data_IF_547984792334
#
_entry.id   IF_547984792334
#
_cell.length_a   1.000
_cell.length_b   1.000
_cell.length_c   1.000
_cell.angle_alpha   90.00
_cell.angle_beta   90.00
_cell.angle_gamma   90.00
#
_symmetry.space_group_name_H-M   'P 1'
#
loop_
_entity.id
_entity.type
_entity.pdbx_description
1 polymer ?
#
# COMPACT_ATOMS: atom_id res chain seq x y z
N UNK A 1 51.31 44.51 -42.82
CA UNK A 1 52.15 43.41 -43.58
C UNK A 1 52.20 42.31 -42.20
N UNK A 2 51.70 40.95 -42.23
CA UNK A 2 51.82 40.07 -41.21
C UNK A 2 49.99 40.25 -40.23
N UNK A 3 49.25 39.44 -40.69
CA UNK A 3 48.34 38.32 -40.14
C UNK A 3 47.34 37.69 -40.93
N UNK A 4 47.70 36.42 -41.33
CA UNK A 4 47.01 35.54 -41.39
C UNK A 4 47.90 34.15 -41.05
N UNK A 5 47.38 33.33 -39.73
CA UNK A 5 47.80 32.08 -39.27
C UNK A 5 46.87 31.45 -38.21
N UNK A 6 45.67 31.34 -38.23
CA UNK A 6 44.90 30.42 -37.19
C UNK A 6 43.72 30.58 -36.89
N UNK A 7 43.09 29.36 -37.84
CA UNK A 7 41.75 29.47 -38.24
C UNK A 7 41.76 27.80 -38.76
N UNK A 8 42.38 26.75 -38.50
CA UNK A 8 42.13 25.41 -39.03
C UNK A 8 42.19 24.06 -37.92
N UNK A 9 42.65 24.29 -36.81
CA UNK A 9 42.92 23.17 -35.64
C UNK A 9 41.09 22.25 -34.97
N UNK A 10 40.32 23.33 -35.01
CA UNK A 10 39.39 23.40 -34.16
C UNK A 10 37.88 22.07 -35.11
N UNK A 11 38.35 21.73 -35.99
CA UNK A 11 37.13 20.70 -36.70
C UNK A 11 37.73 19.18 -37.08
N UNK A 12 38.96 19.30 -36.56
CA UNK A 12 38.75 17.33 -36.60
C UNK A 12 38.83 16.68 -35.48
N UNK A 13 38.90 17.61 -34.30
CA UNK A 13 38.41 17.01 -32.86
C UNK A 13 37.07 16.15 -32.74
N UNK A 14 35.95 16.90 -33.35
CA UNK A 14 34.71 16.74 -33.29
C UNK A 14 33.87 15.88 -33.95
N UNK A 15 34.97 15.28 -34.81
CA UNK A 15 34.70 14.02 -35.58
C UNK A 15 34.76 12.49 -34.94
N UNK A 16 36.01 12.80 -34.40
CA UNK A 16 36.04 11.30 -33.85
C UNK A 16 35.32 11.18 -32.56
N UNK A 17 34.93 12.14 -32.11
CA UNK A 17 34.14 11.84 -30.65
C UNK A 17 32.95 11.00 -30.90
N UNK A 18 32.36 12.15 -32.39
CA UNK A 18 30.98 11.64 -32.57
C UNK A 18 31.07 10.03 -33.34
N UNK A 19 31.97 9.65 -33.87
CA UNK A 19 32.42 8.14 -34.27
C UNK A 19 32.50 7.28 -33.46
N UNK A 20 32.89 7.72 -32.35
CA UNK A 20 33.11 7.12 -31.50
C UNK A 20 31.80 6.47 -30.23
N UNK A 21 31.21 7.70 -30.42
CA UNK A 21 29.89 7.37 -29.20
C UNK A 21 28.86 6.28 -30.10
N UNK A 22 29.09 6.68 -31.86
CA UNK A 22 27.88 5.75 -32.32
C UNK A 22 28.41 4.38 -32.52
N UNK A 23 29.67 3.91 -31.79
CA UNK A 23 30.14 2.96 -32.44
C UNK A 23 29.96 1.82 -31.02
N UNK A 24 29.76 2.65 -29.38
CA UNK A 24 28.92 2.24 -28.58
C UNK A 24 28.10 2.44 -27.98
N UNK A 25 26.77 3.13 -28.62
CA UNK A 25 25.87 2.70 -29.04
C UNK A 25 24.82 1.51 -29.91
N UNK A 26 25.96 1.24 -30.34
CA UNK A 26 25.72 -0.31 -31.25
C UNK A 26 26.03 -1.62 -30.39
N UNK A 27 26.62 -1.56 -29.49
CA UNK A 27 27.34 -3.11 -28.97
C UNK A 27 26.25 -3.14 -27.64
N UNK A 28 25.62 -1.73 -26.99
CA UNK A 28 24.86 -2.25 -25.82
C UNK A 28 23.38 -2.71 -26.00
N UNK A 29 22.87 -2.80 -27.59
CA UNK A 29 21.71 -3.26 -27.76
C UNK A 29 21.36 -4.89 -28.03
N UNK A 30 22.10 -5.73 -27.86
CA UNK A 30 21.58 -7.15 -27.61
C UNK A 30 21.80 -8.05 -26.36
N UNK A 31 21.57 -7.25 -25.07
CA UNK A 31 21.48 -8.13 -23.96
C UNK A 31 20.19 -8.09 -23.71
N UNK A 32 19.45 -8.46 -24.56
CA UNK A 32 17.75 -9.14 -24.03
C UNK A 32 17.97 -10.06 -23.41
N UNK A 33 18.12 -9.75 -22.24
CA UNK A 33 18.36 -10.95 -20.94
C UNK A 33 16.79 -11.31 -20.66
N UNK A 34 16.41 -12.34 -21.01
CA UNK A 34 15.04 -13.41 -21.47
C UNK A 34 15.29 -13.59 -19.70
N UNK A 35 14.69 -12.86 -18.85
CA UNK A 35 14.31 -13.31 -17.64
C UNK A 35 13.06 -14.73 -17.50
N UNK A 36 13.72 -15.45 -17.30
CA UNK A 36 13.00 -16.72 -17.67
C UNK A 36 12.23 -16.30 -16.27
N UNK A 37 10.71 -16.44 -16.51
CA UNK A 37 9.61 -16.02 -15.54
C UNK A 37 9.31 -17.94 -15.07
N UNK A 38 10.49 -18.28 -14.10
CA UNK A 38 10.13 -19.43 -13.45
C UNK A 38 8.42 -19.55 -13.19
N UNK A 39 8.17 -20.54 -13.49
CA UNK A 39 6.95 -21.36 -12.67
C UNK A 39 6.11 -20.26 -11.98
N UNK A 40 5.56 -19.01 -11.61
CA UNK A 40 5.15 -18.45 -10.45
C UNK A 40 5.23 -19.35 -8.86
N UNK A 41 6.33 -19.27 -8.14
CA UNK A 41 5.61 -20.52 -7.18
C UNK A 41 5.03 -19.90 -6.39
N UNK A 42 3.84 -20.47 -6.52
CA UNK A 42 2.84 -19.77 -5.88
C UNK A 42 3.21 -20.01 -4.64
N UNK A 43 3.03 -18.87 -3.78
CA UNK A 43 3.27 -18.46 -2.44
C UNK A 43 2.68 -19.74 -1.61
N UNK A 44 3.08 -20.84 -1.19
CA UNK A 44 2.89 -21.84 -0.42
C UNK A 44 2.54 -20.59 1.15
N UNK A 45 1.25 -20.09 1.44
CA UNK A 45 1.10 -19.71 2.74
C UNK A 45 1.09 -21.12 3.50
N UNK A 46 1.98 -20.91 4.95
CA UNK A 46 1.76 -22.33 5.61
C UNK A 46 0.18 -22.58 6.07
N UNK A 47 -0.19 -23.50 6.02
CA UNK A 47 -1.30 -24.24 6.48
C UNK A 47 -1.77 -23.05 8.15
N UNK A 48 -3.00 -22.63 7.65
CA UNK A 48 -3.43 -21.65 8.66
C UNK A 48 -4.09 -22.94 9.48
N UNK A 49 -3.80 -22.57 11.24
CA UNK A 49 -4.43 -22.95 11.99
C UNK A 49 -6.15 -22.85 11.81
N UNK A 50 -6.69 -23.86 11.08
CA UNK A 50 -7.62 -23.80 11.53
C UNK A 50 -8.85 -23.37 12.81
N UNK A 51 -8.14 -23.98 14.05
CA UNK A 51 -8.74 -23.85 15.19
C UNK A 51 -8.45 -22.10 15.67
N UNK A 52 -7.59 -21.42 15.30
CA UNK A 52 -7.46 -19.94 15.26
C UNK A 52 -8.11 -19.33 14.57
N UNK A 53 -8.65 -19.74 13.05
CA UNK A 53 -9.38 -19.02 11.90
C UNK A 53 -11.04 -19.08 12.33
N UNK A 54 -11.56 -19.99 13.27
CA UNK A 54 -12.76 -20.44 13.89
C UNK A 54 -12.99 -19.40 15.20
N UNK A 55 -11.63 -19.51 15.62
CA UNK A 55 -11.75 -18.55 16.73
C UNK A 55 -11.58 -16.83 16.53
N UNK A 56 -10.84 -16.26 15.42
CA UNK A 56 -10.80 -14.98 15.08
C UNK A 56 -12.36 -15.09 14.53
N UNK A 57 -12.89 -15.59 13.67
CA UNK A 57 -13.90 -15.83 12.98
C UNK A 57 -15.52 -15.31 14.36
N UNK A 58 -15.39 -16.16 15.38
CA UNK A 58 -15.96 -16.01 16.39
C UNK A 58 -16.04 -14.66 16.95
N UNK A 59 -14.62 -14.04 17.22
CA UNK A 59 -14.51 -12.30 17.83
C UNK A 59 -15.02 -11.68 17.11
N UNK A 60 -14.79 -12.09 15.58
CA UNK A 60 -15.53 -10.82 14.59
C UNK A 60 -16.87 -10.85 14.51
N UNK A 61 -17.74 -11.79 14.80
CA UNK A 61 -18.95 -12.06 14.75
C UNK A 61 -19.24 -11.07 15.29
N UNK A 62 -18.71 -11.23 17.02
CA UNK A 62 -19.26 -10.83 18.60
C UNK A 62 -19.03 -9.39 17.85
N UNK A 63 -18.14 -8.73 17.51
CA UNK A 63 -17.58 -7.56 17.16
C UNK A 63 -18.46 -6.74 16.59
N UNK A 64 -19.46 -7.35 15.72
CA UNK A 64 -20.37 -7.00 14.29
C UNK A 64 -21.73 -6.84 15.04
N UNK A 65 -21.64 -7.78 16.00
CA UNK A 65 -23.02 -7.91 16.74
C UNK A 65 -23.57 -6.97 18.10
N UNK A 66 -21.75 -6.66 18.26
CA UNK A 66 -21.63 -5.66 19.06
C UNK A 66 -21.94 -3.66 18.78
N UNK A 67 -21.46 -4.06 17.45
CA UNK A 67 -21.82 -2.67 16.26
C UNK A 67 -22.93 -2.42 15.76
N UNK A 68 -23.56 -3.49 15.31
CA UNK A 68 -25.12 -3.49 14.53
C UNK A 68 -26.12 -3.41 15.70
N UNK A 69 -25.80 -4.50 17.12
CA UNK A 69 -27.14 -4.52 17.11
C UNK A 69 -27.15 -3.95 19.09
N UNK A 70 -26.11 -4.10 19.82
CA UNK A 70 -25.74 -3.22 20.90
C UNK A 70 -25.19 -2.01 20.73
N UNK A 71 -24.57 -1.28 19.84
CA UNK A 71 -24.11 0.08 19.62
C UNK A 71 -23.35 -0.20 20.51
N UNK A 72 -22.45 -1.35 21.00
CA UNK A 72 -21.71 -0.82 22.34
C UNK A 72 -20.25 -0.86 21.42
N UNK A 73 -19.71 0.21 21.13
CA UNK A 73 -18.35 0.10 20.48
C UNK A 73 -17.36 0.67 20.85
N UNK A 74 -17.27 0.43 22.18
CA UNK A 74 -15.96 -0.43 23.45
C UNK A 74 -15.88 -1.53 23.09
N UNK A 75 -17.02 -2.45 23.49
CA UNK A 75 -17.10 -3.86 23.30
C UNK A 75 -16.57 -4.31 21.84
N UNK A 76 -16.73 -3.78 20.99
CA UNK A 76 -16.47 -4.16 19.85
C UNK A 76 -15.01 -4.02 19.77
N UNK A 77 -14.39 -2.96 19.60
CA UNK A 77 -12.86 -2.45 19.21
C UNK A 77 -12.14 -3.60 19.95
N UNK A 78 -12.71 -3.99 21.51
CA UNK A 78 -12.12 -4.96 22.70
C UNK A 78 -11.89 -6.40 21.53
N UNK A 79 -13.01 -6.58 21.32
CA UNK A 79 -13.01 -8.01 20.27
C UNK A 79 -12.07 -7.99 19.24
N UNK A 80 -12.19 -6.75 18.50
CA UNK A 80 -11.43 -6.35 17.11
C UNK A 80 -10.15 -6.43 17.41
N UNK A 81 -9.27 -5.86 18.44
CA UNK A 81 -8.23 -6.00 19.12
C UNK A 81 -7.91 -7.48 19.28
N UNK A 82 -8.15 -7.98 20.38
CA UNK A 82 -8.17 -9.07 20.38
C UNK A 82 -7.56 -10.22 19.23
N UNK A 83 -8.52 -9.82 17.88
CA UNK A 83 -8.20 -10.51 16.92
C UNK A 83 -6.66 -9.81 16.50
N UNK A 84 -6.69 -8.70 16.17
CA UNK A 84 -5.16 -7.98 15.93
C UNK A 84 -3.97 -9.17 16.50
N UNK A 85 -4.33 -8.79 17.94
CA UNK A 85 -3.05 -9.48 18.82
C UNK A 85 -3.02 -10.90 18.51
N UNK A 86 -4.19 -11.63 18.55
CA UNK A 86 -3.59 -12.84 19.01
C UNK A 86 -4.17 -13.61 17.65
N UNK A 87 -4.32 -13.21 16.72
CA UNK A 87 -5.01 -14.06 15.12
C UNK A 87 -4.21 -12.97 14.23
N UNK A 88 -2.47 -12.70 13.87
CA UNK A 88 -2.48 -11.93 12.74
C UNK A 88 -2.75 -11.96 11.51
N UNK A 89 -2.67 -13.85 11.24
CA UNK A 89 -2.84 -14.49 9.84
C UNK A 89 -4.54 -14.77 9.54
N UNK A 90 -5.33 -14.31 10.35
CA UNK A 90 -6.84 -14.05 10.33
C UNK A 90 -6.94 -13.96 8.89
N UNK A 91 -7.76 -14.49 7.96
CA UNK A 91 -7.78 -14.38 6.69
C UNK A 91 -8.97 -13.44 6.16
N UNK A 92 -9.64 -12.62 6.85
CA UNK A 92 -10.62 -11.50 7.14
C UNK A 92 -10.04 -10.15 8.05
N UNK A 93 -8.70 -9.97 8.00
CA UNK A 93 -8.09 -8.84 8.74
C UNK A 93 -8.22 -7.65 7.77
N UNK A 94 -8.45 -7.30 6.95
CA UNK A 94 -9.09 -6.54 6.09
C UNK A 94 -10.67 -5.57 7.03
N UNK A 95 -11.22 -6.34 6.84
CA UNK A 95 -12.70 -6.28 7.85
C UNK A 95 -12.43 -5.82 9.24
N UNK A 96 -11.26 -6.60 9.58
CA UNK A 96 -10.84 -6.41 11.01
C UNK A 96 -10.60 -4.68 11.09
N UNK A 97 -9.53 -4.84 10.31
CA UNK A 97 -8.79 -3.27 10.48
C UNK A 97 -10.17 -2.09 9.81
N UNK A 98 -11.10 -2.67 8.96
CA UNK A 98 -12.29 -1.59 8.56
C UNK A 98 -13.29 -1.32 10.02
N UNK A 99 -13.10 -2.27 9.94
CA UNK A 99 -14.39 -2.39 11.92
C UNK A 99 -13.58 -1.59 13.07
N UNK A 100 -12.28 -1.80 12.86
CA UNK A 100 -12.26 -1.39 14.16
C UNK A 100 -11.71 0.63 13.30
N UNK A 101 -11.40 1.27 12.32
CA UNK A 101 -11.64 2.71 12.19
C UNK A 101 -13.15 2.91 12.17
N UNK A 102 -14.57 1.89 11.68
CA UNK A 102 -15.59 2.59 12.56
C UNK A 102 -16.07 2.40 13.62
N UNK A 103 -15.62 1.85 14.56
CA UNK A 103 -15.59 1.57 15.81
C UNK A 103 -14.85 2.63 16.70
N UNK A 104 -13.51 3.09 16.42
CA UNK A 104 -13.08 4.07 16.85
C UNK A 104 -13.56 5.40 15.98
N UNK A 105 -14.27 5.59 14.92
CA UNK A 105 -15.30 6.91 14.59
C UNK A 105 -16.36 6.96 15.79
N UNK A 106 -16.98 5.97 15.49
CA UNK A 106 -18.17 5.90 16.56
C UNK A 106 -17.99 6.72 18.12
N UNK A 107 -16.79 6.31 18.54
CA UNK A 107 -16.08 6.75 19.82
C UNK A 107 -15.55 7.81 19.70
N UNK A 108 -15.79 8.84 18.65
CA UNK A 108 -15.55 10.43 18.42
C UNK A 108 -13.39 10.51 18.51
N UNK A 109 -12.95 9.48 18.65
CA UNK A 109 -11.17 8.65 18.17
C UNK A 109 -11.09 8.79 16.63
N UNK A 110 -11.23 10.32 15.91
CA UNK A 110 -10.86 10.63 14.62
C UNK A 110 -9.42 10.35 13.90
N UNK A 111 -8.47 10.76 14.90
CA UNK A 111 -7.42 10.18 14.10
C UNK A 111 -6.92 8.60 14.04
N UNK A 112 -7.42 8.09 15.47
CA UNK A 112 -7.54 6.53 15.71
C UNK A 112 -8.23 6.10 14.29
N UNK A 113 -9.34 6.64 14.17
CA UNK A 113 -10.02 6.03 12.81
C UNK A 113 -9.26 6.06 11.37
N UNK A 114 -9.05 7.45 11.70
CA UNK A 114 -7.98 7.46 10.16
C UNK A 114 -7.17 6.59 10.20
N UNK A 115 -6.41 6.64 11.26
CA UNK A 115 -4.77 5.29 11.31
C UNK A 115 -5.54 4.09 10.68
N UNK A 116 -6.67 3.46 11.33
CA UNK A 116 -6.94 2.14 10.86
C UNK A 116 -7.20 2.13 9.39
N UNK A 117 -8.25 2.72 8.95
CA UNK A 117 -8.37 2.68 7.71
C UNK A 117 -7.02 3.24 6.86
N UNK A 118 -6.21 4.09 6.90
CA UNK A 118 -4.99 3.90 6.07
C UNK A 118 -4.33 2.38 6.34
N UNK A 119 -4.17 2.31 7.44
CA UNK A 119 -3.47 0.67 7.34
C UNK A 119 -4.06 -0.42 6.57
N UNK A 120 -5.38 -0.46 6.75
CA UNK A 120 -6.07 -1.37 6.02
C UNK A 120 -5.85 -0.95 4.11
N UNK A 121 -6.21 0.14 3.88
CA UNK A 121 -6.12 0.58 2.45
C UNK A 121 -4.32 0.71 2.48
N UNK A 122 -2.97 0.43 3.20
CA UNK A 122 -1.98 -0.11 2.55
C UNK A 122 -1.84 -1.60 2.63
N UNK A 123 -2.12 -2.30 3.87
CA UNK A 123 -2.01 -3.61 3.80
C UNK A 123 -3.12 -4.43 2.87
N UNK A 124 -4.43 -3.87 2.52
CA UNK A 124 -5.38 -4.59 2.07
C UNK A 124 -5.92 -3.43 0.72
N UNK A 125 -4.90 -3.10 -0.26
CA UNK A 125 -5.46 -2.12 -1.39
C UNK A 125 -6.55 -2.79 -2.16
N UNK A 126 -6.61 -3.72 -2.34
CA UNK A 126 -7.96 -4.55 -3.54
C UNK A 126 -8.91 -5.34 -2.40
N UNK A 127 -8.94 -4.93 -0.96
CA UNK A 127 -10.18 -5.42 -0.47
C UNK A 127 -11.35 -4.78 -0.98
N UNK A 128 -12.58 -5.60 -0.52
CA UNK A 128 -13.91 -5.29 -0.67
C UNK A 128 -14.45 -3.59 0.16
N UNK A 129 -13.57 -3.69 1.57
CA UNK A 129 -13.71 -2.38 2.14
C UNK A 129 -12.83 -1.31 1.97
N UNK A 130 -11.92 -1.11 0.85
CA UNK A 130 -10.80 -0.55 0.34
C UNK A 130 -11.91 0.74 -0.12
N UNK A 131 -12.99 0.75 -0.80
CA UNK A 131 -13.87 1.66 -1.27
C UNK A 131 -14.04 2.90 -0.12
N UNK A 132 -14.66 1.95 0.40
CA UNK A 132 -15.66 2.44 1.52
C UNK A 132 -14.69 3.26 2.87
N UNK A 133 -13.53 2.12 3.06
CA UNK A 133 -12.03 3.24 3.63
C UNK A 133 -11.77 4.49 3.30
N UNK A 134 -11.93 4.99 1.68
CA UNK A 134 -11.47 5.53 1.32
C UNK A 134 -12.42 6.90 1.16
N UNK A 135 -13.68 6.77 1.50
CA UNK A 135 -14.75 7.47 1.18
C UNK A 135 -14.89 8.17 2.96
N UNK A 136 -14.91 7.04 3.60
CA UNK A 136 -14.49 7.28 5.50
C UNK A 136 -13.24 8.41 5.60
N UNK A 137 -12.23 8.14 5.35
CA UNK A 137 -10.99 9.44 5.01
C UNK A 137 -11.29 10.58 4.41
N UNK A 138 -12.02 10.75 3.66
CA UNK A 138 -12.59 11.87 2.53
C UNK A 138 -13.49 12.90 3.81
N UNK A 139 -14.39 11.97 4.15
CA UNK A 139 -14.90 12.82 5.31
C UNK A 139 -14.76 13.25 6.22
N UNK A 140 -13.67 12.31 7.11
CA UNK A 140 -13.49 12.65 8.26
C UNK A 140 -12.14 14.07 8.16
N UNK A 141 -11.46 14.42 6.86
CA UNK A 141 -10.92 15.40 6.26
C UNK A 141 -11.60 16.39 6.16
N UNK A 142 -12.58 16.51 6.03
CA UNK A 142 -13.89 17.46 5.64
C UNK A 142 -14.48 18.05 7.14
N UNK A 143 -14.37 16.75 8.06
CA UNK A 143 -14.89 16.88 9.34
C UNK A 143 -13.45 18.24 10.28
N UNK A 144 -12.50 17.46 10.33
CA UNK A 144 -11.00 18.51 10.81
C UNK A 144 -11.11 19.91 9.94
N UNK A 145 -11.20 20.17 8.95
CA UNK A 145 -11.35 21.40 8.30
C UNK A 145 -12.82 22.28 8.43
N UNK A 146 -13.97 21.75 8.71
CA UNK A 146 -14.86 22.39 9.64
C UNK A 146 -14.46 23.48 10.83
N UNK A 147 -14.36 22.20 11.94
CA UNK A 147 -14.32 22.53 13.05
C UNK A 147 -12.80 23.31 13.38
N UNK A 148 -12.33 23.99 12.50
CA UNK A 148 -10.33 24.78 12.22
C UNK A 148 -11.14 25.91 11.47
N UNK A 149 -12.42 26.47 11.46
CA UNK A 149 -12.96 27.50 11.11
C UNK A 149 -14.05 28.28 12.45
#
# INVERSE_FOLDING_TARGET
>A
MLALRSSQAGSLRHISVRMFVLVIAAIVGSAVVGRAQGPARGRIDPPRDETLEISAKHNLEVARWYMTKRKAFEGARDRLQEIIDSYPEFSRMDEVLFLMGEAHFKLDMVEKAAGYYQKMLKDYPDSEFAKKARARLDELKIDQKKGQR
#
